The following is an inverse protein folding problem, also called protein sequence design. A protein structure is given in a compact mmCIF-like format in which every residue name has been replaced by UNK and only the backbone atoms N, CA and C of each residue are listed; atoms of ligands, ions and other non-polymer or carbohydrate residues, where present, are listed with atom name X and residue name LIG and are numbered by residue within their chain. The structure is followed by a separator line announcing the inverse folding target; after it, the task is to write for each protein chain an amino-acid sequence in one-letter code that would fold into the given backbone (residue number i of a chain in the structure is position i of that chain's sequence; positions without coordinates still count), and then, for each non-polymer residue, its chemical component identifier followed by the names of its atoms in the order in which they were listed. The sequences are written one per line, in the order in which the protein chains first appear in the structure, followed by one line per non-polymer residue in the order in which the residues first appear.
data_IF_602206725747
#
_entry.id   IF_602206725747
#
_cell.length_a   1.000
_cell.length_b   1.000
_cell.length_c   1.000
_cell.angle_alpha   90.00
_cell.angle_beta   90.00
_cell.angle_gamma   90.00
#
_symmetry.space_group_name_H-M   'P 1'
#
loop_
_entity.id
_entity.type
_entity.pdbx_description
1 polymer ?
#
# COMPACT_ATOMS: atom_id res chain seq x y z
N UNK A 1 6.19 -28.78 -23.30
CA UNK A 1 6.74 -29.49 -22.44
C UNK A 1 6.64 -29.13 -20.70
N UNK A 2 6.24 -29.15 -19.62
CA UNK A 2 6.35 -29.12 -18.67
C UNK A 2 7.70 -29.62 -18.01
N UNK A 3 8.85 -28.57 -17.15
CA UNK A 3 10.16 -28.81 -16.33
C UNK A 3 9.36 -28.52 -15.15
N UNK A 4 9.77 -29.10 -14.09
CA UNK A 4 9.51 -29.31 -12.86
C UNK A 4 11.06 -29.37 -11.70
N UNK A 5 11.47 -28.19 -10.86
CA UNK A 5 12.15 -27.73 -10.29
C UNK A 5 11.84 -27.38 -8.59
N UNK A 6 12.38 -28.49 -7.73
CA UNK A 6 11.54 -28.92 -6.05
C UNK A 6 13.05 -27.60 -5.36
N UNK A 7 12.12 -26.73 -5.21
CA UNK A 7 13.26 -26.23 -4.61
C UNK A 7 12.68 -24.79 -3.71
N UNK A 8 13.75 -24.79 -2.42
CA UNK A 8 12.92 -23.79 -1.51
C UNK A 8 13.84 -22.14 -1.97
N UNK A 9 12.20 -21.13 -2.11
CA UNK A 9 12.95 -19.86 -2.90
C UNK A 9 13.52 -18.50 -1.98
N UNK A 10 13.70 -18.79 -0.10
CA UNK A 10 14.20 -18.49 0.56
C UNK A 10 15.62 -19.21 0.97
N UNK A 11 15.90 -20.07 0.15
CA UNK A 11 17.42 -20.35 0.63
C UNK A 11 17.75 -20.03 -0.95
N UNK A 12 18.62 -18.66 -0.89
CA UNK A 12 19.02 -17.59 -1.82
C UNK A 12 19.86 -18.37 -2.55
N UNK A 13 21.25 -18.70 -2.40
CA UNK A 13 22.68 -19.60 -2.60
C UNK A 13 22.09 -20.73 -3.25
N UNK A 14 21.14 -21.73 -2.84
CA UNK A 14 20.26 -22.94 -3.61
C UNK A 14 19.63 -22.78 -4.85
N UNK A 15 18.51 -21.67 -4.37
CA UNK A 15 17.90 -21.16 -5.38
C UNK A 15 18.32 -20.73 -6.42
N UNK A 16 19.58 -19.64 -6.22
CA UNK A 16 20.34 -19.12 -7.34
C UNK A 16 20.68 -20.44 -8.27
N UNK A 17 21.43 -20.93 -7.63
CA UNK A 17 22.24 -22.06 -8.65
C UNK A 17 21.32 -23.01 -9.46
N UNK A 18 20.06 -23.41 -8.53
CA UNK A 18 19.28 -24.05 -9.12
C UNK A 18 18.47 -23.93 -10.45
N UNK A 19 18.26 -22.58 -10.22
CA UNK A 19 17.60 -21.57 -11.05
C UNK A 19 18.49 -21.55 -12.35
N UNK A 20 19.99 -21.36 -12.35
CA UNK A 20 21.05 -20.89 -13.24
C UNK A 20 20.76 -22.13 -14.55
N UNK A 21 20.81 -23.82 -13.60
CA UNK A 21 21.08 -24.73 -13.97
C UNK A 21 19.80 -25.19 -14.63
N UNK A 22 18.93 -24.67 -14.32
CA UNK A 22 17.52 -24.89 -15.01
C UNK A 22 17.59 -23.98 -16.33
N UNK A 23 17.76 -23.12 -16.90
CA UNK A 23 17.91 -22.00 -17.67
C UNK A 23 18.78 -22.44 -18.48
N UNK A 24 20.09 -23.09 -18.16
CA UNK A 24 20.73 -23.60 -19.60
C UNK A 24 20.08 -24.69 -20.04
N UNK A 25 19.21 -25.33 -19.66
CA UNK A 25 18.12 -26.62 -20.39
C UNK A 25 16.97 -25.67 -21.19
N UNK A 26 17.09 -24.58 -20.73
CA UNK A 26 16.11 -23.91 -21.54
C UNK A 26 16.53 -22.85 -22.82
N UNK A 27 15.67 -23.26 -23.83
CA UNK A 27 16.68 -22.41 -24.74
C UNK A 27 16.06 -20.70 -24.80
N UNK A 28 14.64 -20.65 -24.44
CA UNK A 28 14.45 -19.03 -24.26
C UNK A 28 13.55 -19.08 -23.40
N UNK A 29 13.79 -17.90 -22.23
CA UNK A 29 12.88 -17.80 -21.26
C UNK A 29 12.31 -15.96 -21.29
N UNK A 30 11.15 -16.14 -21.62
CA UNK A 30 10.31 -14.69 -22.05
C UNK A 30 9.48 -14.17 -21.30
N UNK A 31 9.46 -14.30 -20.07
CA UNK A 31 8.62 -14.41 -18.80
C UNK A 31 8.50 -14.89 -17.03
N UNK A 32 9.00 -14.18 -16.74
CA UNK A 32 9.19 -14.64 -15.27
C UNK A 32 8.08 -13.91 -14.25
N UNK A 33 7.37 -15.15 -13.36
CA UNK A 33 6.01 -14.78 -12.53
C UNK A 33 6.51 -15.15 -11.00
N UNK A 34 7.24 -14.16 -10.01
CA UNK A 34 7.48 -14.30 -8.80
C UNK A 34 5.81 -14.49 -7.87
N UNK A 35 5.77 -15.48 -7.71
CA UNK A 35 4.48 -16.13 -7.20
C UNK A 35 4.77 -16.85 -5.54
N UNK A 36 6.10 -17.21 -5.71
CA UNK A 36 6.03 -17.70 -4.11
C UNK A 36 6.05 -16.65 -2.67
N UNK A 37 5.03 -17.16 -1.80
CA UNK A 37 5.40 -16.09 -0.65
C UNK A 37 4.20 -17.04 0.64
N UNK A 38 4.59 -16.37 1.77
CA UNK A 38 3.84 -16.66 3.37
C UNK A 38 3.44 -15.60 3.59
N UNK A 39 2.47 -15.47 4.42
CA UNK A 39 1.69 -14.49 5.69
C UNK A 39 1.47 -15.28 6.55
N UNK A 40 2.75 -14.69 7.53
CA UNK A 40 2.18 -15.34 8.98
C UNK A 40 1.51 -14.22 10.11
N UNK A 41 0.79 -14.03 10.92
CA UNK A 41 0.38 -13.06 11.85
C UNK A 41 0.86 -13.12 13.44
N UNK A 42 1.40 -12.21 13.39
CA UNK A 42 2.08 -11.85 15.16
C UNK A 42 2.05 -10.50 15.23
N UNK A 43 1.52 -10.23 16.52
CA UNK A 43 1.68 -8.68 17.18
C UNK A 43 3.48 -8.54 16.86
N UNK A 44 3.13 -6.99 16.74
CA UNK A 44 4.13 -6.45 16.30
C UNK A 44 5.48 -6.68 17.65
N UNK A 45 4.66 -6.30 18.81
CA UNK A 45 5.67 -6.71 19.86
C UNK A 45 5.87 -8.13 20.05
N UNK A 46 5.79 -9.07 19.82
CA UNK A 46 5.38 -10.84 19.81
C UNK A 46 6.45 -11.67 18.66
N UNK A 47 6.49 -10.46 17.86
CA UNK A 47 7.11 -11.08 16.49
C UNK A 47 9.02 -11.24 16.80
N UNK A 48 8.89 -12.71 16.37
CA UNK A 48 10.26 -12.96 16.22
C UNK A 48 11.08 -12.66 14.98
N UNK A 49 12.22 -12.36 15.26
CA UNK A 49 13.30 -11.80 14.08
C UNK A 49 13.18 -13.13 12.93
N UNK A 50 12.94 -13.93 13.48
CA UNK A 50 13.04 -15.48 12.64
C UNK A 50 11.75 -14.88 11.96
N UNK A 51 10.48 -15.00 12.28
CA UNK A 51 9.55 -14.98 11.40
C UNK A 51 9.27 -13.57 10.59
N UNK A 52 9.79 -12.43 10.99
CA UNK A 52 10.34 -11.15 10.14
C UNK A 52 10.98 -11.91 9.06
N UNK A 53 12.48 -12.82 9.16
CA UNK A 53 13.29 -12.40 7.97
C UNK A 53 13.12 -13.45 7.18
N UNK A 54 12.06 -14.58 7.43
CA UNK A 54 11.13 -15.47 6.82
C UNK A 54 10.32 -14.95 5.79
N UNK A 55 9.58 -13.88 6.34
CA UNK A 55 8.84 -12.98 4.89
C UNK A 55 9.67 -12.20 3.92
N UNK A 56 10.89 -11.82 5.00
CA UNK A 56 11.62 -10.88 4.12
C UNK A 56 12.43 -12.04 2.63
N UNK A 57 13.02 -13.19 3.26
CA UNK A 57 13.34 -14.09 2.60
C UNK A 57 12.55 -14.18 1.45
N UNK A 58 11.75 -14.87 1.70
CA UNK A 58 10.82 -15.86 0.27
C UNK A 58 10.09 -14.57 -0.33
N UNK A 59 9.32 -13.33 0.60
CA UNK A 59 8.39 -13.07 -0.68
C UNK A 59 9.22 -11.69 -0.88
N UNK A 60 10.64 -11.12 -0.81
CA UNK A 60 11.26 -10.58 -1.70
C UNK A 60 12.31 -10.93 -1.73
N UNK A 61 13.05 -11.67 -1.09
CA UNK A 61 14.61 -11.97 -1.46
C UNK A 61 14.64 -13.42 -2.71
N UNK A 62 13.40 -14.28 -2.48
CA UNK A 62 13.04 -14.78 -3.51
C UNK A 62 12.78 -14.52 -4.76
N UNK A 63 12.01 -13.27 -5.00
CA UNK A 63 11.46 -12.81 -6.41
C UNK A 63 12.98 -11.72 -6.46
N UNK A 64 14.01 -11.64 -5.90
CA UNK A 64 14.94 -10.16 -6.14
C UNK A 64 16.72 -11.61 -6.55
N UNK A 65 16.10 -12.54 -6.18
CA UNK A 65 16.80 -13.44 -6.40
C UNK A 65 16.87 -13.99 -8.28
N UNK A 66 15.24 -14.41 -8.17
CA UNK A 66 14.91 -15.08 -9.63
C UNK A 66 14.89 -13.91 -10.58
N UNK A 67 14.61 -12.82 -9.73
CA UNK A 67 14.80 -10.90 -11.11
C UNK A 67 15.87 -10.92 -11.80
N UNK A 68 17.15 -11.45 -10.86
CA UNK A 68 18.40 -11.26 -10.86
C UNK A 68 18.92 -12.67 -12.07
N UNK A 69 18.46 -13.73 -11.65
CA UNK A 69 18.87 -14.80 -12.88
C UNK A 69 18.10 -14.65 -14.12
N UNK A 70 16.93 -14.61 -13.88
CA UNK A 70 16.29 -14.50 -15.12
C UNK A 70 16.69 -13.45 -16.15
N UNK A 71 16.85 -12.45 -15.50
CA UNK A 71 17.02 -10.82 -16.33
C UNK A 71 18.22 -10.59 -16.40
N UNK A 72 19.54 -11.17 -16.24
CA UNK A 72 20.25 -11.26 -16.71
C UNK A 72 20.13 -12.37 -18.02
N UNK A 73 19.97 -13.72 -17.87
CA UNK A 73 19.60 -14.63 -19.18
C UNK A 73 18.99 -13.90 -20.29
N UNK A 74 17.76 -13.19 -20.09
CA UNK A 74 16.89 -12.46 -20.92
C UNK A 74 18.24 -11.30 -21.61
N UNK A 75 18.68 -10.46 -20.63
CA UNK A 75 19.85 -9.64 -21.30
C UNK A 75 20.67 -9.99 -22.26
N UNK A 76 21.35 -11.15 -21.42
CA UNK A 76 22.51 -11.83 -22.35
C UNK A 76 21.96 -12.21 -24.03
N UNK A 77 20.85 -13.36 -23.83
CA UNK A 77 20.42 -13.13 -25.14
C UNK A 77 19.40 -12.69 -25.91
N UNK A 78 19.38 -11.43 -25.32
CA UNK A 78 18.70 -10.26 -26.21
C UNK A 78 17.21 -10.17 -26.40
N UNK A 79 16.91 -10.75 -25.34
CA UNK A 79 15.15 -10.82 -25.18
C UNK A 79 15.05 -9.92 -24.57
N UNK A 80 13.48 -9.49 -24.97
CA UNK A 80 12.57 -8.74 -24.63
C UNK A 80 11.69 -9.34 -23.57
N UNK A 81 11.68 -9.06 -22.37
CA UNK A 81 11.01 -10.13 -21.98
C UNK A 81 9.99 -9.38 -20.89
N UNK A 82 8.99 -10.12 -19.82
CA UNK A 82 8.16 -9.31 -18.80
C UNK A 82 7.92 -10.17 -17.46
N UNK A 83 8.25 -9.18 -16.64
CA UNK A 83 8.32 -9.83 -15.35
C UNK A 83 7.21 -9.29 -14.72
N UNK A 84 6.62 -10.50 -14.11
CA UNK A 84 5.36 -10.00 -12.80
C UNK A 84 5.78 -10.71 -11.32
N UNK A 85 5.56 -9.44 -10.25
CA UNK A 85 5.87 -9.93 -9.11
C UNK A 85 4.30 -9.95 -8.32
N UNK A 86 4.40 -11.12 -7.67
CA UNK A 86 2.80 -11.06 -6.66
C UNK A 86 2.92 -10.09 -5.33
N UNK A 87 2.20 -8.90 -5.87
CA UNK A 87 2.18 -8.50 -4.54
C UNK A 87 1.08 -8.57 -4.01
N UNK A 88 0.37 -7.40 -3.18
CA UNK A 88 -0.31 -7.17 -2.19
C UNK A 88 -1.23 -6.56 -1.94
N UNK A 89 -2.27 -5.94 -1.78
CA UNK A 89 -2.94 -4.40 -1.11
C UNK A 89 -1.83 -4.35 0.17
N UNK A 90 -1.58 -5.06 1.08
CA UNK A 90 -0.52 -4.96 2.13
C UNK A 90 0.81 -4.10 1.85
N UNK A 91 0.83 -3.93 0.70
CA UNK A 91 2.00 -3.43 0.62
C UNK A 91 2.22 -1.69 0.38
N UNK A 92 1.00 -1.36 0.73
CA UNK A 92 -0.19 0.47 0.57
C UNK A 92 -0.40 0.37 1.55
N UNK A 93 -1.43 -0.38 2.47
CA UNK A 93 -1.72 0.11 3.61
C UNK A 93 -1.01 -1.45 5.05
N UNK A 94 -1.33 -0.70 5.80
CA UNK A 94 -1.06 -1.23 7.38
C UNK A 94 -2.19 -2.29 7.66
N UNK A 95 -1.76 -3.43 7.80
CA UNK A 95 -2.62 -4.49 8.79
C UNK A 95 -2.14 -4.97 9.81
N UNK A 96 -2.78 -4.83 10.62
CA UNK A 96 -2.87 -5.42 11.83
C UNK A 96 -2.23 -6.79 12.22
N UNK A 97 -1.54 -6.91 12.79
CA UNK A 97 -0.40 -8.50 12.80
C UNK A 97 0.48 -8.99 11.68
N UNK A 98 0.34 -7.83 10.72
CA UNK A 98 0.88 -8.28 9.28
C UNK A 98 1.85 -7.43 9.14
N UNK A 99 2.85 -7.50 9.98
CA UNK A 99 4.32 -6.25 9.92
C UNK A 99 5.52 -6.86 8.98
N UNK A 100 5.90 -8.19 8.92
CA UNK A 100 6.92 -8.78 7.74
C UNK A 100 6.30 -9.17 7.06
N UNK A 101 4.74 -9.09 6.69
CA UNK A 101 4.34 -9.47 5.18
C UNK A 101 4.16 -8.07 4.38
N UNK A 102 3.70 -6.98 5.43
CA UNK A 102 3.15 -5.57 4.98
C UNK A 102 5.18 -5.15 4.21
N UNK A 103 5.43 -5.25 5.34
CA UNK A 103 7.14 -4.66 5.15
C UNK A 103 7.66 -5.61 3.74
N UNK A 104 7.55 -7.17 3.53
CA UNK A 104 7.91 -7.86 2.35
C UNK A 104 7.19 -7.16 0.86
N UNK A 105 5.62 -7.09 1.18
CA UNK A 105 5.57 -6.57 -0.09
C UNK A 105 5.54 -5.32 -0.64
N UNK A 106 5.60 -4.12 0.37
CA UNK A 106 6.20 -2.71 0.44
C UNK A 106 7.61 -3.15 -0.33
N UNK A 107 8.24 -3.47 -0.14
CA UNK A 107 9.51 -4.00 -0.16
C UNK A 107 9.44 -4.41 -1.86
N UNK A 108 8.55 -5.25 -2.13
CA UNK A 108 8.31 -5.96 -3.58
C UNK A 108 8.45 -5.25 -4.46
N UNK A 109 7.27 -4.12 -4.14
CA UNK A 109 6.31 -3.12 -4.59
C UNK A 109 7.57 -1.93 -5.17
N UNK A 110 8.43 -1.71 -4.79
CA UNK A 110 10.04 -0.81 -4.68
C UNK A 110 10.89 -1.78 -5.76
N UNK A 111 11.10 -3.17 -5.13
CA UNK A 111 12.46 -3.63 -6.42
C UNK A 111 11.43 -3.83 -7.61
N UNK A 112 10.10 -4.21 -7.73
CA UNK A 112 9.64 -4.07 -9.33
C UNK A 112 9.65 -2.59 -9.88
N UNK A 113 9.81 -1.42 -9.55
CA UNK A 113 10.08 -0.13 -10.09
C UNK A 113 11.43 -0.23 -10.13
N UNK A 114 12.39 -0.84 -9.00
CA UNK A 114 13.99 -0.61 -9.54
C UNK A 114 14.13 -1.82 -10.86
N UNK A 115 13.38 -2.92 -11.42
CA UNK A 115 14.22 -3.63 -12.10
C UNK A 115 12.54 -2.93 -13.59
N UNK A 116 12.30 -2.09 -13.36
CA UNK A 116 11.32 -1.92 -14.69
C UNK A 116 12.60 -0.51 -15.38
N UNK A 117 12.59 0.07 -14.18
CA UNK A 117 13.76 1.19 -14.09
C UNK A 117 15.23 0.71 -15.16
N UNK A 118 15.73 -0.24 -14.08
CA UNK A 118 16.97 -0.79 -14.41
C UNK A 118 17.21 -1.57 -15.90
N UNK A 119 16.19 -2.74 -15.91
CA UNK A 119 16.05 -3.77 -16.83
C UNK A 119 15.27 -3.17 -17.97
N UNK A 120 14.51 -1.89 -18.08
CA UNK A 120 13.69 -1.17 -19.31
C UNK A 120 14.80 -0.92 -20.10
N UNK A 121 16.12 -0.26 -20.25
CA UNK A 121 16.92 -0.77 -21.74
C UNK A 121 17.40 -1.71 -22.25
N UNK A 122 17.13 -2.71 -21.66
CA UNK A 122 17.21 -3.86 -22.53
C UNK A 122 15.73 -4.38 -22.71
N UNK A 123 14.93 -3.53 -22.74
CA UNK A 123 13.22 -3.83 -23.39
C UNK A 123 12.84 -4.93 -22.18
N UNK A 124 13.02 -5.46 -21.60
CA UNK A 124 12.49 -6.02 -20.39
C UNK A 124 11.20 -5.14 -19.40
N UNK A 125 10.11 -5.37 -19.48
CA UNK A 125 8.93 -5.21 -18.51
C UNK A 125 9.05 -5.70 -16.92
N UNK A 126 8.85 -5.09 -16.24
CA UNK A 126 8.48 -5.32 -14.35
C UNK A 126 7.30 -4.87 -14.09
N UNK A 127 6.18 -5.46 -13.93
CA UNK A 127 5.50 -5.05 -12.91
C UNK A 127 4.61 -5.76 -11.57
N UNK A 128 3.85 -5.51 -11.08
CA UNK A 128 3.43 -5.97 -9.91
C UNK A 128 1.85 -6.07 -9.71
N UNK A 129 1.18 -7.38 -9.46
CA UNK A 129 -0.10 -7.77 -9.46
C UNK A 129 0.00 -7.33 -7.93
N UNK A 130 -1.86 -6.99 -7.66
CA UNK A 130 -1.63 -6.50 -5.92
C UNK A 130 -3.11 -7.27 -5.85
N UNK A 131 -3.69 -8.30 -5.32
CA UNK A 131 -4.28 -8.52 -5.43
C UNK A 131 -5.22 -8.27 -3.77
N UNK A 132 -6.34 -8.28 -3.67
CA UNK A 132 -7.25 -8.49 -2.03
C UNK A 132 -7.23 -9.14 -1.82
N UNK A 133 -8.41 -9.70 -1.31
CA UNK A 133 -9.22 -11.00 -1.21
C UNK A 133 -9.27 -12.15 -2.30
N UNK A 134 -8.25 -13.07 -2.70
CA UNK A 134 -8.47 -14.34 -3.76
C UNK A 134 -9.28 -15.16 -2.94
N UNK A 135 -10.11 -15.71 -3.47
CA UNK A 135 -10.72 -17.40 -2.81
C UNK A 135 -9.87 -18.28 -3.50
N UNK A 136 -8.79 -18.41 -2.74
CA UNK A 136 -7.08 -19.25 -2.63
C UNK A 136 -7.79 -20.38 -1.88
N UNK A 137 -6.87 -21.69 -1.65
CA UNK A 137 -7.17 -22.50 -0.20
C UNK A 137 -6.43 -21.35 0.81
N UNK A 138 -5.96 -20.71 0.56
CA UNK A 138 -5.13 -19.57 1.66
C UNK A 138 -6.21 -19.06 2.11
N UNK A 139 -7.00 -18.10 1.38
CA UNK A 139 -8.20 -16.99 1.26
C UNK A 139 -9.17 -17.80 1.60
N UNK A 140 -10.05 -19.53 1.79
CA UNK A 140 -10.75 -19.97 2.35
C UNK A 140 -10.37 -20.15 3.41
N UNK A 141 -9.31 -20.13 3.37
CA UNK A 141 -8.95 -20.72 5.20
C UNK A 141 -9.70 -19.65 6.56
N UNK A 142 -9.13 -18.48 6.05
CA UNK A 142 -9.81 -17.33 6.44
C UNK A 142 -10.86 -16.90 6.57
N UNK A 143 -11.51 -16.80 5.22
CA UNK A 143 -12.41 -16.27 4.91
C UNK A 143 -13.74 -16.83 4.65
N UNK A 144 -13.64 -18.34 4.43
CA UNK A 144 -14.76 -19.36 4.01
C UNK A 144 -15.52 -19.14 5.26
N UNK A 145 -15.49 -18.19 6.52
CA UNK A 145 -16.66 -18.22 7.51
C UNK A 145 -17.62 -16.77 7.62
N UNK A 146 -18.51 -17.09 7.29
CA UNK A 146 -19.58 -15.77 6.31
C UNK A 146 -19.68 -14.69 7.53
N UNK A 147 -19.35 -14.65 8.67
CA UNK A 147 -19.78 -13.72 9.74
C UNK A 147 -18.18 -12.86 9.81
N UNK A 148 -17.08 -13.55 9.33
CA UNK A 148 -15.97 -12.80 8.76
C UNK A 148 -15.61 -12.32 7.59
N UNK A 149 -16.46 -13.22 6.52
CA UNK A 149 -16.32 -12.78 5.04
C UNK A 149 -16.88 -11.32 4.93
N UNK A 150 -17.86 -11.41 5.21
CA UNK A 150 -19.25 -10.42 4.63
C UNK A 150 -18.47 -8.66 5.43
N UNK A 151 -18.30 -8.65 6.68
CA UNK A 151 -17.85 -6.61 6.55
C UNK A 151 -16.69 -6.71 5.66
N UNK A 152 -15.76 -7.73 5.57
CA UNK A 152 -14.74 -7.71 4.00
C UNK A 152 -15.19 -8.02 3.23
N UNK A 153 -16.32 -8.17 2.44
CA UNK A 153 -16.85 -8.10 0.83
C UNK A 153 -18.07 -6.82 0.90
N UNK A 154 -18.13 -6.60 2.31
CA UNK A 154 -18.70 -5.00 1.95
C UNK A 154 -18.06 -3.83 1.85
N UNK A 155 -16.31 -4.14 2.32
CA UNK A 155 -15.48 -2.60 2.04
C UNK A 155 -15.25 -2.91 0.26
N UNK A 156 -15.33 -4.37 -0.19
CA UNK A 156 -14.64 -4.05 -1.72
C UNK A 156 -16.09 -3.76 -2.58
N UNK A 157 -15.74 -2.26 -3.77
CA UNK A 157 -16.37 -1.68 -4.05
C UNK A 157 -17.37 -2.88 -5.19
N UNK A 158 -16.79 -3.57 -5.57
CA UNK A 158 -17.61 -4.84 -6.64
C UNK A 158 -18.46 -6.12 -5.76
N UNK A 159 -18.37 -5.59 -3.91
CA UNK A 159 -18.90 -6.57 -2.95
C UNK A 159 -18.99 -7.90 -3.18
N UNK A 160 -17.33 -8.33 -3.91
CA UNK A 160 -17.11 -9.88 -3.61
C UNK A 160 -15.97 -9.56 -3.36
N UNK A 161 -15.59 -11.14 -3.42
CA UNK A 161 -14.37 -11.48 -3.62
C UNK A 161 -13.31 -11.69 -4.99
N UNK A 162 -12.32 -11.28 -5.43
CA UNK A 162 -11.87 -11.89 -6.79
C UNK A 162 -11.47 -13.51 -6.54
N UNK A 163 -11.96 -14.05 -7.70
CA UNK A 163 -11.76 -15.29 -7.94
C UNK A 163 -10.04 -15.71 -8.79
N UNK A 164 -9.59 -16.49 -8.20
CA UNK A 164 -8.41 -16.80 -9.42
C UNK A 164 -7.76 -16.84 -10.60
N UNK A 165 -8.87 -16.90 -11.81
CA UNK A 165 -8.80 -16.99 -13.17
C UNK A 165 -8.99 -15.07 -13.07
N UNK A 166 -9.30 -14.05 -12.37
CA UNK A 166 -9.15 -12.42 -12.23
C UNK A 166 -7.74 -12.22 -12.66
N UNK A 167 -7.16 -13.00 -11.18
CA UNK A 167 -5.73 -12.79 -10.99
C UNK A 167 -4.40 -13.53 -11.94
N UNK A 168 -5.02 -14.38 -12.65
CA UNK A 168 -4.71 -14.90 -13.76
C UNK A 168 -4.31 -14.18 -14.61
N UNK A 169 -5.66 -13.92 -15.28
CA UNK A 169 -6.01 -12.90 -16.57
C UNK A 169 -5.05 -11.67 -16.53
N UNK A 170 -4.83 -11.07 -15.28
CA UNK A 170 -3.89 -9.63 -15.31
C UNK A 170 -2.70 -10.03 -15.30
N UNK A 171 -2.29 -11.26 -15.02
CA UNK A 171 -0.87 -11.75 -14.96
C UNK A 171 -0.88 -12.27 -16.81
N UNK A 172 -1.01 -12.77 -17.26
CA UNK A 172 -1.34 -13.07 -18.54
C UNK A 172 -1.41 -11.84 -19.29
N UNK A 173 -2.14 -10.75 -19.24
CA UNK A 173 -2.41 -9.34 -19.79
C UNK A 173 -0.47 -8.96 -19.90
N UNK A 174 -0.42 -8.98 -18.27
CA UNK A 174 1.13 -7.75 -18.18
C UNK A 174 2.18 -8.55 -18.58
N UNK A 175 2.41 -10.18 -19.08
CA UNK A 175 2.89 -10.46 -19.80
C UNK A 175 3.25 -10.73 -21.22
N UNK A 176 1.88 -10.29 -21.49
CA UNK A 176 2.10 -10.26 -22.98
C UNK A 176 2.52 -8.76 -23.70
N UNK A 177 2.64 -8.61 -25.03
CA UNK A 177 2.61 -7.85 -25.69
C UNK A 177 1.45 -6.90 -25.95
N UNK A 178 0.09 -6.79 -25.13
CA UNK A 178 -1.30 -6.21 -25.01
C UNK A 178 -0.49 -4.79 -24.12
N UNK A 179 0.14 -5.32 -22.74
CA UNK A 179 1.00 -4.47 -21.92
C UNK A 179 2.70 -3.99 -22.56
N UNK A 180 3.06 -3.71 -23.55
CA UNK A 180 4.31 -3.14 -23.99
C UNK A 180 4.38 -2.07 -23.74
N UNK A 181 3.86 -1.15 -23.49
CA UNK A 181 4.66 -0.01 -22.64
C UNK A 181 3.97 0.30 -20.94
N UNK A 182 3.41 -0.60 -20.71
CA UNK A 182 2.99 -0.96 -19.31
C UNK A 182 4.48 -1.35 -18.56
N UNK A 183 5.26 -1.03 -17.90
CA UNK A 183 6.38 -1.22 -16.95
C UNK A 183 6.31 -0.78 -15.19
N UNK A 184 6.78 -0.93 -14.28
CA UNK A 184 7.15 -0.27 -13.29
C UNK A 184 5.45 0.13 -12.60
N UNK A 185 4.44 -0.63 -12.94
CA UNK A 185 3.01 -0.34 -12.42
C UNK A 185 2.96 -1.36 -11.51
N UNK A 186 2.74 -0.91 -10.26
CA UNK A 186 1.85 -1.59 -9.59
C UNK A 186 0.34 -1.84 -9.32
N UNK A 187 -0.15 -2.27 -9.55
CA UNK A 187 -1.37 -2.64 -10.14
C UNK A 187 -2.34 -2.42 -8.68
N UNK A 188 -3.05 -1.85 -8.27
CA UNK A 188 -3.76 -2.49 -6.96
C UNK A 188 -5.04 -2.55 -7.45
N UNK A 189 -5.40 -4.10 -7.30
CA UNK A 189 -6.56 -4.40 -7.89
C UNK A 189 -7.78 -4.00 -6.67
N UNK A 190 -8.89 -3.53 -7.29
CA UNK A 190 -9.99 -3.56 -6.34
C UNK A 190 -10.22 -2.83 -4.80
N UNK A 191 -9.29 -1.76 -4.79
CA UNK A 191 -8.36 -1.53 -3.82
C UNK A 191 -9.36 -1.38 -2.77
N UNK A 192 -9.35 -1.93 -1.98
CA UNK A 192 -9.62 -1.64 -0.12
C UNK A 192 -9.41 -0.20 0.11
N UNK A 193 -9.84 0.82 -0.38
CA UNK A 193 -8.94 1.96 -0.31
C UNK A 193 -9.49 1.81 1.38
N UNK A 194 -8.69 2.25 1.71
CA UNK A 194 -8.90 2.83 3.37
C UNK A 194 -9.69 4.13 2.99
N UNK A 195 -10.39 4.25 2.37
CA UNK A 195 -12.00 4.78 2.01
C UNK A 195 -12.83 3.70 2.71
N UNK A 196 -13.50 3.91 4.12
CA UNK A 196 -14.03 4.36 4.60
C UNK A 196 -14.13 2.86 5.79
N UNK A 197 -13.45 2.70 6.95
CA UNK A 197 -14.77 3.48 8.14
C UNK A 197 -15.74 1.86 8.61
N UNK A 198 -14.60 1.52 9.49
CA UNK A 198 -15.52 1.12 10.53
C UNK A 198 -15.63 2.13 11.93
N UNK A 199 -16.40 3.15 11.48
CA UNK A 199 -16.73 3.48 12.90
C UNK A 199 -16.30 5.41 13.11
N UNK A 200 -17.56 5.80 12.81
CA UNK A 200 -17.51 7.79 12.86
C UNK A 200 -16.60 8.26 11.86
N UNK A 201 -16.92 9.50 12.03
CA UNK A 201 -15.40 10.55 11.56
C UNK A 201 -14.40 10.60 12.53
N UNK A 202 -13.21 10.20 12.10
CA UNK A 202 -12.01 10.36 13.18
C UNK A 202 -11.90 11.62 13.93
N UNK A 203 -12.78 11.80 15.27
CA UNK A 203 -12.40 12.89 16.07
C UNK A 203 -10.71 13.07 16.71
N UNK A 204 -10.55 14.26 16.07
CA UNK A 204 -9.66 14.51 16.87
C UNK A 204 -9.64 15.37 18.54
N UNK A 205 -9.16 14.30 19.36
CA UNK A 205 -9.26 14.74 20.93
C UNK A 205 -8.33 15.98 21.45
N UNK A 206 -8.75 16.00 22.77
CA UNK A 206 -7.78 17.08 23.19
C UNK A 206 -6.33 16.20 23.66
N UNK A 207 -6.23 14.73 23.79
CA UNK A 207 -5.29 13.95 24.21
C UNK A 207 -4.23 14.02 22.95
N UNK A 208 -4.76 13.98 21.74
CA UNK A 208 -4.41 14.18 20.62
C UNK A 208 -3.39 15.24 20.19
N UNK A 209 -4.46 16.18 20.12
CA UNK A 209 -3.87 17.68 20.57
C UNK A 209 -1.98 17.81 21.49
N UNK A 210 -2.46 17.25 22.91
CA UNK A 210 -1.55 17.22 23.16
C UNK A 210 -0.14 16.66 23.21
N UNK A 211 -0.39 15.53 22.82
CA UNK A 211 0.85 14.51 22.05
C UNK A 211 0.98 14.96 20.54
N UNK A 212 0.51 15.60 20.07
CA UNK A 212 0.74 15.91 18.84
C UNK A 212 1.86 17.77 18.69
N UNK A 213 1.35 18.56 19.94
CA UNK A 213 2.28 19.85 20.43
C UNK A 213 2.98 19.60 21.29
N UNK A 214 3.49 18.04 21.87
CA UNK A 214 4.04 18.17 22.59
C UNK A 214 4.03 19.02 23.85
N UNK A 215 3.06 19.29 24.10
CA UNK A 215 2.36 20.35 25.38
C UNK A 215 0.97 20.28 26.08
N UNK A 216 1.15 20.50 27.29
CA UNK A 216 -0.15 20.31 28.23
C UNK A 216 -0.81 21.95 28.01
N UNK A 217 -0.06 22.89 28.24
CA UNK A 217 -0.34 24.02 27.50
C UNK A 217 -1.16 24.24 26.39
N UNK A 218 -1.87 24.08 25.53
CA UNK A 218 -3.07 24.19 24.74
C UNK A 218 -3.63 25.55 23.92
N UNK A 219 -3.30 26.45 24.77
CA UNK A 219 -4.16 27.80 25.06
C UNK A 219 -2.74 28.33 24.15
N UNK A 220 -1.04 28.31 24.32
CA UNK A 220 -0.41 28.89 24.26
C UNK A 220 0.41 28.52 22.75
N UNK A 221 -0.50 27.34 22.05
CA UNK A 221 -0.28 26.67 20.60
C UNK A 221 -0.94 27.84 19.10
N UNK A 222 0.10 28.24 18.75
CA UNK A 222 -0.28 29.25 17.86
C UNK A 222 0.02 28.56 16.21
N UNK A 223 0.87 27.67 16.45
CA UNK A 223 0.65 26.55 14.76
C UNK A 223 0.37 25.20 15.08
N UNK A 224 -0.35 24.68 14.09
CA UNK A 224 -0.69 22.89 14.24
C UNK A 224 -0.60 22.29 12.85
N UNK A 225 -0.46 21.57 12.19
CA UNK A 225 -0.28 20.70 11.62
C UNK A 225 -0.65 19.23 11.97
N UNK A 226 -1.69 19.00 11.03
CA UNK A 226 -2.60 17.71 11.08
C UNK A 226 -2.37 16.96 9.63
N UNK A 227 -1.70 17.37 9.01
CA UNK A 227 -1.63 16.95 7.50
C UNK A 227 -1.88 15.00 7.28
N UNK A 228 -2.83 14.96 6.63
CA UNK A 228 -2.82 13.08 6.48
C UNK A 228 -3.45 12.78 7.28
N UNK A 229 -3.79 12.75 8.54
CA UNK A 229 -4.75 12.62 9.60
C UNK A 229 -5.80 11.66 9.69
N UNK A 230 -6.99 11.71 8.71
CA UNK A 230 -7.80 10.91 8.04
C UNK A 230 -8.96 11.60 9.62
N UNK A 231 -8.73 13.50 9.57
CA UNK A 231 -9.74 13.89 10.57
C UNK A 231 -11.15 14.07 9.93
N UNK A 232 -12.12 13.77 10.96
CA UNK A 232 -13.66 14.23 10.14
C UNK A 232 -14.04 15.01 11.27
N UNK A 233 -13.57 14.86 12.24
CA UNK A 233 -14.15 15.63 12.97
C UNK A 233 -12.93 16.34 14.20
N UNK A 234 -13.37 17.92 13.77
CA UNK A 234 -11.68 18.79 14.53
C UNK A 234 -12.69 19.66 15.55
N UNK A 235 -13.65 19.95 16.26
CA UNK A 235 -14.84 20.66 16.77
C UNK A 235 -13.89 20.82 18.19
N UNK A 236 -12.89 19.99 18.48
CA UNK A 236 -12.22 20.29 19.71
C UNK A 236 -10.91 21.55 19.60
N UNK A 237 -10.50 22.02 18.21
CA UNK A 237 -9.77 22.75 17.93
C UNK A 237 -10.27 24.42 18.17
N UNK A 238 -11.28 24.95 18.46
CA UNK A 238 -11.89 26.17 18.40
C UNK A 238 -12.00 26.02 20.03
N UNK A 239 -12.40 25.04 20.71
CA UNK A 239 -12.32 25.04 22.05
C UNK A 239 -11.07 24.83 22.75
N UNK A 240 -9.94 24.06 22.44
CA UNK A 240 -8.38 24.19 22.94
C UNK A 240 -7.78 25.05 22.74
N UNK A 241 -7.94 25.64 21.05
CA UNK A 241 -6.82 26.17 20.64
C UNK A 241 -6.98 27.77 20.58
N UNK A 242 -7.28 28.49 21.32
CA UNK A 242 -7.84 30.01 21.25
C UNK A 242 -6.79 31.25 20.78
N UNK A 243 -5.18 30.99 20.49
CA UNK A 243 -4.34 31.56 19.82
C UNK A 243 -3.65 30.99 18.99
N UNK A 244 -4.61 29.86 18.24
CA UNK A 244 -4.02 29.32 17.15
C UNK A 244 -3.99 30.41 15.76
N UNK A 245 -2.63 30.62 15.44
CA UNK A 245 -2.60 31.56 14.26
C UNK A 245 -2.86 31.30 12.36
N UNK A 246 -1.89 29.77 12.67
CA UNK A 246 -2.19 29.19 11.72
C UNK A 246 -2.50 27.35 11.38
N UNK A 247 -2.97 27.12 10.89
CA UNK A 247 -3.68 25.54 10.94
C UNK A 247 -2.68 25.08 9.73
N UNK A 248 -2.36 23.78 9.32
CA UNK A 248 -2.84 22.85 8.19
C UNK A 248 -3.66 21.47 8.52
N UNK A 249 -4.30 21.19 7.78
CA UNK A 249 -5.68 20.16 7.63
C UNK A 249 -5.39 19.44 6.28
N UNK A 250 -4.60 19.78 5.41
CA UNK A 250 -4.54 18.85 3.95
C UNK A 250 -4.48 17.70 4.13
N UNK A 251 -4.96 16.60 3.49
CA UNK A 251 -5.29 15.35 3.31
C UNK A 251 -6.17 14.70 4.74
N UNK A 252 -6.79 15.31 4.74
CA UNK A 252 -8.62 14.83 5.85
C UNK A 252 -9.91 14.55 5.20
N UNK A 253 -10.74 14.10 5.86
CA UNK A 253 -12.01 14.15 5.86
C UNK A 253 -13.23 14.99 5.98
N UNK A 254 -12.61 16.50 6.87
CA UNK A 254 -12.75 17.43 7.03
C UNK A 254 -14.40 17.75 5.98
N UNK A 255 -15.65 17.90 6.78
CA UNK A 255 -16.78 18.46 6.03
C UNK A 255 -17.23 19.56 6.52
N UNK A 256 -17.02 19.97 7.47
CA UNK A 256 -17.51 21.37 8.14
C UNK A 256 -16.14 22.12 8.90
N UNK A 257 -16.22 23.32 8.66
CA UNK A 257 -15.45 23.95 9.42
C UNK A 257 -15.72 25.33 10.74
N UNK A 258 -16.87 24.36 11.02
CA UNK A 258 -17.86 24.84 12.48
C UNK A 258 -16.50 24.80 13.36
N UNK A 259 -15.56 24.28 13.87
CA UNK A 259 -14.49 23.55 14.75
C UNK A 259 -13.41 24.86 14.92
N UNK A 260 -13.99 25.98 14.13
CA UNK A 260 -12.59 26.98 13.96
C UNK A 260 -13.76 27.88 14.73
N UNK A 261 -15.04 27.78 15.07
CA UNK A 261 -15.28 29.15 15.81
C UNK A 261 -14.78 30.06 16.94
N UNK A 262 -14.24 29.05 17.36
CA UNK A 262 -13.61 29.30 18.93
C UNK A 262 -12.01 29.98 18.26
N UNK A 263 -11.28 29.68 17.21
CA UNK A 263 -9.84 30.36 16.70
C UNK A 263 -9.73 31.80 16.48
N UNK A 264 -10.25 32.57 17.31
CA UNK A 264 -9.90 34.36 17.08
C UNK A 264 -8.70 34.76 16.63
N UNK A 265 -7.80 33.90 16.24
CA UNK A 265 -6.26 34.74 16.39
C UNK A 265 -5.91 33.91 14.82
N UNK A 266 -6.90 33.05 14.31
CA UNK A 266 -6.64 32.54 13.16
C UNK A 266 -6.18 33.38 11.81
N UNK A 267 -4.95 33.29 11.13
CA UNK A 267 -4.79 34.10 9.91
C UNK A 267 -4.38 32.83 8.97
N UNK A 268 -4.23 32.27 8.47
CA UNK A 268 -4.03 31.14 7.68
C UNK A 268 -4.67 29.63 7.88
N UNK A 269 -4.93 29.28 7.11
CA UNK A 269 -5.80 27.79 7.13
C UNK A 269 -5.64 26.83 5.66
N UNK A 270 -4.80 25.74 5.72
CA UNK A 270 -4.53 24.69 4.74
C UNK A 270 -5.40 23.84 4.52
N UNK A 271 -6.34 23.79 3.38
CA UNK A 271 -7.10 22.63 3.48
C UNK A 271 -7.53 21.95 2.76
N UNK A 272 -6.19 21.68 1.11
CA UNK A 272 -6.22 20.49 0.38
C UNK A 272 -6.85 19.20 0.65
N UNK A 273 -7.49 18.94 -0.54
CA UNK A 273 -7.63 17.33 -0.33
C UNK A 273 -8.73 17.23 0.84
N UNK A 274 -9.73 17.48 1.26
CA UNK A 274 -10.43 17.99 2.25
C UNK A 274 -12.47 17.82 1.30
N UNK A 275 -13.25 17.23 2.43
CA UNK A 275 -14.57 17.32 1.72
C UNK A 275 -15.27 18.60 2.65
N UNK A 276 -14.97 19.40 2.59
CA UNK A 276 -15.38 20.71 2.71
C UNK A 276 -16.79 21.37 1.60
N UNK A 277 -17.79 20.86 1.43
CA UNK A 277 -18.84 21.62 0.42
C UNK A 277 -19.54 22.40 0.64
N UNK A 278 -19.57 23.41 1.74
CA UNK A 278 -20.59 24.56 2.46
C UNK A 278 -19.56 25.56 2.22
N UNK A 279 -19.90 26.53 1.33
CA UNK A 279 -18.96 27.82 0.76
C UNK A 279 -19.32 28.38 1.65
N UNK A 280 -20.22 28.99 2.64
CA UNK A 280 -20.68 29.80 3.38
C UNK A 280 -19.59 29.65 4.43
N UNK A 281 -19.39 28.32 4.72
CA UNK A 281 -18.33 28.41 6.07
C UNK A 281 -17.28 28.65 5.56
N UNK A 282 -16.37 28.66 4.17
CA UNK A 282 -14.99 28.81 3.63
C UNK A 282 -15.84 30.87 3.63
N UNK A 283 -15.98 30.85 3.35
CA UNK A 283 -16.87 32.53 3.41
C UNK A 283 -16.49 33.50 4.67
N UNK A 284 -17.58 32.75 5.20
CA UNK A 284 -17.46 33.28 7.06
C UNK A 284 -15.58 33.55 7.55
N UNK A 285 -15.10 32.33 7.22
CA UNK A 285 -13.36 32.24 7.86
C UNK A 285 -12.67 33.32 6.79
N UNK A 286 -13.07 33.20 5.36
CA UNK A 286 -12.02 34.36 4.37
C UNK A 286 -12.44 35.26 5.30
N UNK A 287 -13.48 35.84 5.70
CA UNK A 287 -13.64 37.29 5.89
C UNK A 287 -12.27 37.89 7.30
N UNK A 288 -11.83 36.69 8.05
CA UNK A 288 -11.01 36.01 9.34
C UNK A 288 -9.47 36.02 8.83
N UNK A 289 -9.13 35.33 7.99
CA UNK A 289 -8.21 34.37 7.83
C UNK A 289 -8.14 33.75 6.21
N UNK A 290 -6.86 33.73 5.88
CA UNK A 290 -6.54 33.21 4.58
C UNK A 290 -6.72 31.63 4.36
N UNK A 291 -7.48 31.46 3.92
CA UNK A 291 -8.16 30.13 3.40
C UNK A 291 -7.24 29.70 1.99
N UNK A 292 -6.15 28.92 2.22
CA UNK A 292 -4.97 28.56 1.11
C UNK A 292 -5.77 27.23 0.42
N UNK A 293 -6.25 27.07 -0.48
CA UNK A 293 -6.29 25.52 -1.00
C UNK A 293 -5.38 25.44 -2.20
#
# INVERSE_FOLDING_TARGET
RLSHLAVDVSDHAVFETALKDALELEEEVHGLVNCAGIARLDPLLEMSSESFDTHIDTNLGGPFVATKVVGNAMKDRGIKGSIVNMSSQASSIALPRHTGYCCSKAGLDMLTKMTALELGPYGIRCNSVCPTVVMTPMGLRVWGVEDKAKPMRDRIPLGRFAEMSEVTSAVLYLLSDASSMTTGVVSVDSEVLSRLTAGGDKILTRQMLQLRCRSDRLDMITKLNLWGSDLGDVSVIGEALPALEVCSLSVNRIRTLSGFKGCNSLRELYLRKNAVSDVEEVEHLRRHCRCLE
#
